data_IF_901779024767
#
_entry.id   IF_901779024767
#
_cell.length_a   1.000
_cell.length_b   1.000
_cell.length_c   1.000
_cell.angle_alpha   90.00
_cell.angle_beta   90.00
_cell.angle_gamma   90.00
#
_symmetry.space_group_name_H-M   'P 1'
#
loop_
_entity.id
_entity.type
_entity.pdbx_description
1 polymer ?
#
# COMPACT_ATOMS: atom_id res chain seq x y z
N UNK A 1 -16.39 -6.04 -38.75
CA UNK A 1 -15.65 -5.38 -38.73
C UNK A 1 -14.42 -5.49 -37.64
N UNK A 2 -14.69 -5.55 -36.69
CA UNK A 2 -14.14 -5.92 -35.33
C UNK A 2 -13.89 -7.01 -35.48
N UNK A 3 -14.71 -8.14 -35.30
CA UNK A 3 -14.51 -10.03 -35.59
C UNK A 3 -14.21 -10.22 -36.67
N UNK A 4 -14.01 -9.80 -37.79
CA UNK A 4 -13.06 -9.60 -38.89
C UNK A 4 -11.67 -8.88 -39.29
N UNK A 5 -11.12 -7.92 -38.07
CA UNK A 5 -10.41 -7.70 -38.06
C UNK A 5 -9.14 -8.10 -36.90
N UNK A 6 -9.91 -8.57 -35.60
CA UNK A 6 -9.80 -9.53 -34.44
C UNK A 6 -10.88 -10.75 -34.37
N UNK A 7 -9.92 -12.09 -34.46
CA UNK A 7 -11.03 -13.14 -34.45
C UNK A 7 -10.53 -13.72 -33.35
N UNK A 8 -11.98 -14.02 -32.88
CA UNK A 8 -12.15 -14.53 -31.69
C UNK A 8 -11.67 -16.06 -31.27
N UNK A 9 -10.67 -16.70 -32.54
CA UNK A 9 -10.08 -18.27 -32.00
C UNK A 9 -8.96 -18.18 -30.99
N UNK A 10 -9.21 -18.71 -30.36
CA UNK A 10 -8.14 -18.75 -29.02
C UNK A 10 -6.47 -18.57 -29.11
N UNK A 11 -5.85 -18.42 -30.17
CA UNK A 11 -4.57 -18.62 -30.26
C UNK A 11 -4.42 -16.69 -30.40
N UNK A 12 -5.68 -16.07 -30.50
CA UNK A 12 -5.05 -14.33 -31.17
C UNK A 12 -5.16 -13.82 -29.47
N UNK A 13 -5.82 -14.40 -27.94
CA UNK A 13 -5.89 -13.66 -27.23
C UNK A 13 -4.59 -13.71 -26.23
N UNK A 14 -3.62 -14.06 -26.49
CA UNK A 14 -2.16 -13.67 -26.12
C UNK A 14 -1.61 -12.86 -26.97
N UNK A 15 -1.62 -13.17 -27.95
CA UNK A 15 -1.06 -11.74 -29.07
C UNK A 15 -2.07 -10.71 -28.79
N UNK A 16 -3.37 -10.63 -28.82
CA UNK A 16 -4.02 -9.35 -28.51
C UNK A 16 -2.98 -8.81 -27.24
N UNK A 17 -3.63 -9.50 -25.99
CA UNK A 17 -2.74 -8.90 -24.98
C UNK A 17 -1.25 -8.29 -24.86
N UNK A 18 -0.53 -8.92 -25.51
CA UNK A 18 1.22 -8.39 -26.04
C UNK A 18 0.65 -7.43 -26.76
N UNK A 19 0.18 -7.73 -27.91
CA UNK A 19 -0.02 -5.89 -28.87
C UNK A 19 -0.21 -4.70 -27.65
N UNK A 20 -1.85 -4.90 -27.17
CA UNK A 20 -2.11 -4.00 -26.23
C UNK A 20 -1.34 -3.59 -24.94
N UNK A 21 -0.74 -4.48 -24.56
CA UNK A 21 0.33 -4.06 -23.79
C UNK A 21 1.44 -3.03 -24.21
N UNK A 22 1.91 -3.74 -25.45
CA UNK A 22 3.02 -2.91 -26.31
C UNK A 22 2.71 -1.54 -26.23
N UNK A 23 1.45 -1.36 -27.02
CA UNK A 23 1.02 -0.06 -27.60
C UNK A 23 0.79 0.89 -25.69
N UNK A 24 -0.04 0.03 -25.32
CA UNK A 24 0.22 1.49 -23.99
C UNK A 24 1.75 1.39 -23.39
N UNK A 25 2.07 0.51 -22.98
CA UNK A 25 3.88 1.02 -22.86
C UNK A 25 4.22 1.99 -23.79
N UNK A 26 4.34 1.74 -25.29
CA UNK A 26 5.04 2.67 -25.80
C UNK A 26 4.23 4.03 -25.81
N UNK A 27 2.91 4.33 -25.49
CA UNK A 27 2.27 5.41 -25.10
C UNK A 27 3.31 5.78 -24.37
N UNK A 28 2.80 5.09 -23.06
CA UNK A 28 3.39 5.93 -21.78
C UNK A 28 4.87 6.41 -21.61
N UNK A 29 5.34 5.67 -22.53
CA UNK A 29 7.27 5.86 -22.57
C UNK A 29 7.39 6.86 -23.37
N UNK A 30 6.58 7.33 -24.62
CA UNK A 30 6.50 7.51 -25.72
C UNK A 30 7.82 8.74 -25.50
N UNK A 31 8.24 9.55 -26.79
CA UNK A 31 8.94 11.14 -26.89
C UNK A 31 7.87 12.02 -27.25
N UNK A 32 7.95 13.01 -26.43
CA UNK A 32 6.94 14.33 -26.60
C UNK A 32 7.11 14.90 -27.97
N UNK A 33 6.16 14.54 -28.78
CA UNK A 33 6.18 14.79 -30.21
C UNK A 33 6.51 16.70 -30.55
N UNK A 34 5.70 16.90 -29.44
CA UNK A 34 5.60 18.75 -29.60
C UNK A 34 6.94 19.32 -28.98
N UNK A 35 7.86 18.62 -28.61
CA UNK A 35 8.96 19.24 -27.90
C UNK A 35 10.82 19.35 -28.84
N UNK A 36 10.82 20.35 -29.33
CA UNK A 36 11.56 20.18 -30.66
C UNK A 36 13.19 20.08 -29.97
N UNK A 37 12.83 19.52 -28.68
CA UNK A 37 14.32 19.75 -28.01
C UNK A 37 14.75 18.29 -28.01
N UNK A 38 13.85 17.05 -28.75
CA UNK A 38 13.92 16.04 -29.05
C UNK A 38 14.07 15.65 -30.65
N UNK A 39 13.92 16.59 -30.88
CA UNK A 39 14.46 16.63 -32.69
C UNK A 39 15.70 16.52 -32.77
N UNK A 40 16.77 15.98 -33.41
CA UNK A 40 17.93 16.12 -33.77
C UNK A 40 18.41 17.09 -34.64
N UNK A 41 18.05 18.11 -34.48
CA UNK A 41 17.97 19.06 -35.65
C UNK A 41 17.56 20.52 -34.67
N UNK A 42 17.75 20.80 -33.82
CA UNK A 42 17.68 22.42 -33.25
C UNK A 42 18.66 22.87 -32.57
N UNK A 43 19.54 23.98 -33.19
CA UNK A 43 20.59 24.49 -32.46
C UNK A 43 20.21 25.10 -31.36
N UNK A 44 21.34 25.19 -30.14
CA UNK A 44 21.37 25.70 -28.86
C UNK A 44 21.15 26.71 -28.70
N UNK A 45 19.77 27.20 -28.63
CA UNK A 45 19.94 28.76 -28.07
C UNK A 45 19.02 28.75 -26.68
N UNK A 46 19.52 29.13 -25.73
CA UNK A 46 19.19 29.04 -24.28
C UNK A 46 17.70 29.60 -23.69
N UNK A 47 16.68 28.80 -24.27
CA UNK A 47 14.91 29.14 -23.68
C UNK A 47 15.12 29.01 -21.70
N UNK A 48 14.89 30.01 -21.48
CA UNK A 48 15.17 29.29 -19.84
C UNK A 48 14.30 28.03 -18.89
N UNK A 49 15.10 28.05 -17.85
CA UNK A 49 14.56 26.54 -16.73
C UNK A 49 13.16 26.54 -16.35
N UNK A 50 12.46 27.68 -16.49
CA UNK A 50 11.05 27.49 -16.11
C UNK A 50 9.79 27.15 -17.57
N UNK A 51 10.48 27.38 -18.37
CA UNK A 51 9.81 26.78 -19.81
C UNK A 51 10.00 25.17 -19.53
N UNK A 52 10.64 24.40 -19.68
CA UNK A 52 11.43 23.13 -18.75
C UNK A 52 9.65 22.18 -17.54
N UNK A 53 9.56 23.09 -17.08
CA UNK A 53 8.78 22.87 -15.86
C UNK A 53 7.12 22.39 -16.45
N UNK A 54 6.97 23.39 -17.36
CA UNK A 54 5.60 23.64 -18.13
C UNK A 54 5.36 22.97 -18.81
N UNK A 55 6.10 22.57 -20.07
CA UNK A 55 6.57 21.52 -21.04
C UNK A 55 6.08 19.86 -20.57
N UNK A 56 7.32 19.69 -19.25
CA UNK A 56 7.15 18.55 -18.88
C UNK A 56 5.76 17.85 -17.99
N UNK A 57 5.07 19.05 -17.22
CA UNK A 57 3.71 18.47 -16.68
C UNK A 57 2.56 18.37 -18.19
N UNK A 58 2.31 19.33 -19.00
CA UNK A 58 1.52 19.49 -20.31
C UNK A 58 2.08 17.32 -21.17
N UNK A 59 3.02 17.42 -21.11
CA UNK A 59 3.98 16.35 -21.65
C UNK A 59 2.95 15.02 -21.13
N UNK A 60 2.53 14.62 -19.55
CA UNK A 60 2.54 13.64 -18.32
C UNK A 60 0.62 13.93 -18.73
N UNK A 61 0.48 14.87 -18.31
CA UNK A 61 -1.40 15.38 -19.14
C UNK A 61 -1.40 14.81 -20.36
N UNK A 62 -0.67 14.82 -21.20
CA UNK A 62 -1.49 14.82 -22.95
C UNK A 62 -1.14 12.95 -23.01
N UNK A 63 -0.36 12.37 -22.24
CA UNK A 63 -0.22 10.79 -22.28
C UNK A 63 -0.81 10.39 -21.32
N UNK A 64 -1.74 10.59 -20.18
CA UNK A 64 -2.97 10.86 -19.66
C UNK A 64 -4.16 10.77 -20.31
N UNK A 65 -4.25 11.54 -21.09
CA UNK A 65 -5.29 11.77 -22.60
C UNK A 65 -4.80 10.64 -23.47
N UNK A 66 -3.81 10.77 -23.71
CA UNK A 66 -3.63 9.43 -25.15
C UNK A 66 -4.18 7.99 -24.75
N UNK A 67 -3.69 7.42 -23.48
CA UNK A 67 -4.33 5.99 -22.54
C UNK A 67 -5.55 6.19 -22.32
N UNK A 68 -6.15 7.78 -22.11
CA UNK A 68 -7.68 7.47 -22.23
C UNK A 68 -8.31 7.16 -23.22
N UNK A 69 -7.91 7.80 -24.18
CA UNK A 69 -8.27 7.36 -25.83
C UNK A 69 -8.18 6.06 -25.90
N UNK A 70 -6.99 5.59 -25.46
CA UNK A 70 -6.87 4.19 -25.76
C UNK A 70 -7.84 3.53 -24.98
N UNK A 71 -8.13 3.21 -23.68
CA UNK A 71 -9.52 2.87 -23.12
C UNK A 71 -10.34 2.99 -23.51
N UNK A 72 -11.02 4.03 -24.28
CA UNK A 72 -12.48 4.30 -24.69
C UNK A 72 -12.05 3.65 -26.01
N UNK A 73 -11.01 3.64 -26.96
CA UNK A 73 -11.65 2.83 -27.95
C UNK A 73 -11.75 1.20 -27.51
N UNK A 74 -10.33 0.86 -26.79
CA UNK A 74 -10.93 -0.91 -26.15
C UNK A 74 -12.25 -1.25 -25.50
N UNK A 75 -12.83 0.22 -24.84
CA UNK A 75 -14.29 -0.23 -24.40
C UNK A 75 -15.30 -0.17 -25.56
N UNK A 76 -14.96 0.67 -26.62
CA UNK A 76 -16.10 0.63 -27.40
C UNK A 76 -15.92 -0.36 -28.67
N UNK A 77 -14.88 -0.79 -28.86
CA UNK A 77 -14.61 -1.95 -29.70
C UNK A 77 -15.15 -3.52 -28.70
N UNK A 78 -15.18 -3.55 -27.50
CA UNK A 78 -15.32 -4.67 -26.84
C UNK A 78 -14.08 -5.59 -26.51
N UNK A 79 -12.98 -4.72 -27.23
CA UNK A 79 -11.48 -5.64 -26.85
C UNK A 79 -11.46 -6.08 -25.52
N UNK A 80 -11.93 -5.09 -24.64
CA UNK A 80 -11.19 -5.09 -23.31
C UNK A 80 -11.84 -6.03 -22.62
N UNK A 81 -12.56 -6.83 -22.99
CA UNK A 81 -13.47 -7.75 -22.32
C UNK A 81 -12.52 -9.18 -23.26
N UNK A 82 -12.33 -8.85 -23.76
CA UNK A 82 -11.36 -10.21 -24.52
C UNK A 82 -9.77 -9.96 -24.33
N UNK A 83 -9.71 -9.31 -23.39
CA UNK A 83 -7.95 -9.52 -22.85
C UNK A 83 -8.40 -10.77 -21.42
N UNK A 84 -6.93 -11.31 -21.27
CA UNK A 84 -6.62 -12.30 -20.49
C UNK A 84 -5.68 -11.66 -19.59
N UNK A 85 -4.50 -12.04 -19.53
CA UNK A 85 -3.01 -11.95 -18.76
C UNK A 85 -2.26 -12.12 -19.60
N UNK A 86 -1.21 -10.84 -18.98
CA UNK A 86 0.34 -10.80 -19.51
C UNK A 86 1.23 -10.92 -18.04
N UNK A 87 2.50 -11.32 -18.01
CA UNK A 87 3.51 -11.69 -17.30
C UNK A 87 4.50 -10.46 -17.04
N UNK A 88 3.99 -9.78 -16.03
CA UNK A 88 5.05 -8.69 -15.47
C UNK A 88 5.42 -9.18 -13.90
N UNK A 89 6.37 -8.81 -13.86
CA UNK A 89 7.97 -8.99 -12.77
C UNK A 89 7.58 -10.68 -12.49
N UNK A 90 7.77 -10.87 -13.48
CA UNK A 90 7.37 -12.87 -13.36
C UNK A 90 6.86 -13.45 -12.89
N UNK A 91 4.94 -12.57 -12.93
CA UNK A 91 4.26 -12.93 -12.20
C UNK A 91 3.07 -12.89 -13.22
N UNK A 92 1.73 -13.67 -13.54
CA UNK A 92 0.95 -12.75 -14.47
C UNK A 92 0.16 -12.24 -13.47
N UNK A 93 -0.56 -11.18 -14.34
CA UNK A 93 -1.56 -9.85 -13.87
C UNK A 93 -2.23 -10.27 -15.10
N UNK A 94 -3.67 -9.75 -14.60
CA UNK A 94 -4.93 -9.68 -15.51
C UNK A 94 -4.66 -8.35 -16.60
N UNK A 95 -4.49 -8.52 -18.25
CA UNK A 95 -3.72 -6.93 -18.67
C UNK A 95 -4.77 -5.73 -18.27
N UNK A 96 -5.81 -5.79 -18.40
CA UNK A 96 -6.87 -4.74 -17.86
C UNK A 96 -6.02 -3.95 -16.81
N UNK A 97 -5.76 -4.65 -15.58
CA UNK A 97 -4.75 -4.24 -14.49
C UNK A 97 -3.68 -3.56 -14.75
N UNK A 98 -2.82 -4.21 -16.00
CA UNK A 98 -1.60 -3.36 -16.13
C UNK A 98 -1.91 -2.03 -16.90
N UNK A 99 -3.08 -1.95 -17.65
CA UNK A 99 -3.61 -0.79 -18.24
C UNK A 99 -3.89 0.09 -17.33
N UNK A 100 -4.58 -0.33 -16.14
CA UNK A 100 -4.31 0.67 -14.68
C UNK A 100 -3.16 1.17 -14.38
N UNK A 101 -2.14 -0.15 -13.95
CA UNK A 101 -1.04 0.40 -13.48
C UNK A 101 0.01 1.51 -14.50
N UNK A 102 -0.36 1.44 -15.23
CA UNK A 102 0.04 2.44 -16.38
C UNK A 102 -0.59 3.75 -16.28
N UNK A 103 -1.88 3.86 -16.48
CA UNK A 103 -2.29 5.23 -16.01
C UNK A 103 -2.20 5.24 -14.20
N UNK A 104 -2.06 4.72 -13.57
CA UNK A 104 -1.94 5.12 -11.75
C UNK A 104 -0.51 5.72 -11.96
N UNK A 105 0.64 5.17 -12.91
CA UNK A 105 1.83 6.05 -12.60
C UNK A 105 1.85 7.23 -13.22
N UNK A 106 1.53 7.25 -13.96
CA UNK A 106 1.22 8.60 -14.83
C UNK A 106 0.20 9.97 -13.99
N UNK A 107 -0.14 9.23 -13.14
CA UNK A 107 -1.07 10.11 -12.14
C UNK A 107 0.02 10.36 -11.07
N UNK A 108 1.12 9.09 -10.68
CA UNK A 108 2.07 9.30 -9.42
C UNK A 108 3.11 10.21 -10.37
N UNK A 109 3.42 10.37 -11.33
CA UNK A 109 4.73 11.04 -12.24
C UNK A 109 4.20 12.90 -12.46
N UNK A 110 2.91 12.94 -12.78
CA UNK A 110 2.17 14.43 -12.41
C UNK A 110 2.38 14.97 -10.90
N UNK A 111 2.02 14.10 -10.29
CA UNK A 111 2.51 14.42 -8.55
C UNK A 111 3.82 14.42 -7.72
N UNK A 112 4.65 14.34 -8.63
CA UNK A 112 6.31 13.73 -8.67
C UNK A 112 6.72 15.40 -9.40
N UNK A 113 5.96 15.37 -10.45
CA UNK A 113 6.44 16.94 -10.87
C UNK A 113 6.24 17.62 -10.09
N UNK A 114 5.12 18.39 -10.27
CA UNK A 114 4.48 19.00 -8.92
C UNK A 114 5.65 19.20 -7.86
N UNK A 115 5.75 18.18 -7.15
CA UNK A 115 7.11 18.10 -6.08
C UNK A 115 8.28 18.60 -6.39
N UNK A 116 8.81 18.23 -7.89
CA UNK A 116 10.31 18.50 -8.42
C UNK A 116 10.15 19.98 -8.68
N UNK A 117 8.47 21.07 -8.79
CA UNK A 117 8.83 22.11 -8.44
C UNK A 117 8.80 22.89 -7.32
N UNK A 118 8.72 22.53 -6.44
CA UNK A 118 8.92 23.03 -5.10
C UNK A 118 10.37 22.52 -4.17
N UNK A 119 10.90 21.11 -4.37
CA UNK A 119 12.01 20.45 -3.65
C UNK A 119 12.93 20.21 -5.01
N UNK A 120 13.56 20.91 -5.84
CA UNK A 120 14.01 20.63 -6.99
C UNK A 120 15.77 20.52 -6.87
N UNK A 121 16.25 20.27 -5.81
CA UNK A 121 17.88 19.59 -5.62
C UNK A 121 17.37 18.43 -5.22
N UNK A 122 16.54 18.12 -4.36
CA UNK A 122 16.52 17.19 -3.70
C UNK A 122 15.89 15.95 -5.13
N UNK A 123 14.48 16.32 -5.45
CA UNK A 123 14.55 15.63 -6.91
C UNK A 123 15.21 15.04 -7.34
N UNK A 124 15.76 16.52 -8.07
CA UNK A 124 17.03 15.91 -9.49
C UNK A 124 17.93 15.58 -8.87
N UNK A 125 18.05 15.32 -7.42
CA UNK A 125 19.34 14.14 -6.92
C UNK A 125 19.23 12.91 -7.14
N UNK A 126 18.12 12.48 -6.82
CA UNK A 126 17.46 11.60 -7.28
C UNK A 126 16.68 11.02 -8.04
N UNK A 127 16.72 11.55 -8.88
CA UNK A 127 16.87 11.38 -10.59
C UNK A 127 17.96 10.88 -10.99
N UNK A 128 19.07 11.80 -10.81
CA UNK A 128 19.86 11.43 -11.47
C UNK A 128 20.72 10.32 -10.82
N UNK A 129 20.51 9.90 -9.59
CA UNK A 129 20.71 8.43 -9.34
C UNK A 129 20.11 7.47 -9.87
N UNK A 130 19.19 7.55 -9.86
CA UNK A 130 18.35 6.84 -10.43
C UNK A 130 18.30 6.22 -12.30
N UNK A 131 18.87 7.05 -13.07
CA UNK A 131 20.00 7.41 -14.38
C UNK A 131 20.60 7.03 -14.47
N UNK A 132 21.48 7.00 -13.15
CA UNK A 132 23.13 5.93 -13.59
C UNK A 132 22.69 4.61 -12.61
N UNK A 133 21.74 4.57 -12.02
CA UNK A 133 21.36 2.77 -11.59
C UNK A 133 20.77 2.20 -12.59
N UNK A 134 20.09 2.71 -13.58
CA UNK A 134 19.15 2.18 -14.86
C UNK A 134 20.64 1.94 -16.22
N UNK A 135 22.12 3.16 -15.88
CA UNK A 135 22.87 3.12 -17.08
C UNK A 135 22.03 3.82 -18.12
N UNK A 136 21.29 5.05 -18.28
CA UNK A 136 20.55 5.24 -18.98
C UNK A 136 21.44 6.62 -19.53
N UNK A 137 22.30 7.08 -20.37
CA UNK A 137 22.98 8.42 -21.38
C UNK A 137 21.80 9.93 -21.26
N UNK A 138 22.32 10.44 -21.07
CA UNK A 138 21.65 11.94 -20.69
C UNK A 138 22.33 12.50 -21.74
N UNK A 139 21.35 13.36 -22.88
CA UNK A 139 21.59 13.62 -24.25
C UNK A 139 22.38 15.42 -23.90
N UNK A 140 23.10 15.84 -24.70
CA UNK A 140 23.59 16.91 -23.95
C UNK A 140 22.51 18.41 -24.29
N UNK A 141 21.78 18.04 -25.20
CA UNK A 141 20.17 18.90 -24.97
C UNK A 141 19.11 18.97 -24.22
N UNK A 142 19.44 17.72 -23.38
CA UNK A 142 18.26 17.56 -22.47
C UNK A 142 18.44 17.53 -20.91
N UNK A 143 17.61 17.88 -20.37
CA UNK A 143 17.97 17.65 -19.13
C UNK A 143 17.92 15.84 -18.13
N UNK A 144 18.21 16.05 -17.16
CA UNK A 144 17.59 14.60 -16.62
C UNK A 144 16.24 14.20 -16.17
N UNK A 145 15.17 15.43 -15.54
CA UNK A 145 14.25 15.40 -15.75
C UNK A 145 13.11 15.45 -16.38
N UNK A 146 14.06 15.53 -17.92
CA UNK A 146 13.27 14.99 -19.28
C UNK A 146 13.44 13.81 -19.73
N UNK A 147 14.89 12.69 -19.42
CA UNK A 147 15.00 11.47 -19.40
C UNK A 147 13.94 10.95 -18.86
N UNK A 148 13.72 11.23 -17.60
CA UNK A 148 13.55 10.60 -16.77
C UNK A 148 11.49 10.45 -16.67
N UNK A 149 11.31 11.61 -16.38
CA UNK A 149 9.70 11.21 -16.90
C UNK A 149 9.32 10.97 -18.69
N UNK A 150 10.63 10.83 -19.29
CA UNK A 150 10.27 10.19 -20.71
C UNK A 150 9.49 8.46 -20.28
N UNK A 151 10.50 8.15 -19.50
CA UNK A 151 9.98 6.25 -19.14
C UNK A 151 9.00 6.69 -17.68
N UNK A 152 8.07 6.93 -17.93
CA UNK A 152 6.71 6.84 -16.96
C UNK A 152 6.61 4.91 -16.62
N UNK A 153 7.14 4.46 -17.52
CA UNK A 153 6.97 2.76 -16.85
C UNK A 153 7.85 2.80 -15.54
N UNK A 154 9.05 3.40 -15.68
CA UNK A 154 10.19 3.06 -14.54
C UNK A 154 10.25 4.03 -13.07
N UNK A 155 9.22 4.91 -13.19
CA UNK A 155 9.05 5.99 -12.45
C UNK A 155 8.94 5.39 -10.63
N UNK A 156 8.60 4.02 -10.23
CA UNK A 156 9.01 3.68 -9.10
C UNK A 156 10.42 3.79 -8.82
N UNK A 157 10.92 3.90 -9.40
CA UNK A 157 12.50 3.57 -9.20
C UNK A 157 13.26 4.75 -8.27
N UNK A 158 12.62 6.11 -8.49
CA UNK A 158 12.86 7.57 -7.40
C UNK A 158 12.28 7.27 -6.41
N UNK A 159 11.47 6.06 -5.72
CA UNK A 159 11.83 6.02 -4.19
C UNK A 159 13.14 5.73 -3.76
N UNK A 160 13.86 4.20 -4.21
CA UNK A 160 15.06 3.95 -3.66
C UNK A 160 16.00 5.30 -3.75
N UNK A 161 15.92 6.19 -4.59
CA UNK A 161 17.22 6.95 -4.45
C UNK A 161 16.73 7.91 -3.60
N UNK A 162 15.53 8.30 -3.56
CA UNK A 162 14.53 9.58 -2.44
C UNK A 162 15.78 9.27 -0.69
N UNK A 163 15.05 7.79 -0.80
CA UNK A 163 15.19 7.08 0.63
C UNK A 163 17.17 6.85 0.37
N UNK A 164 17.58 6.64 -0.13
CA UNK A 164 19.23 6.65 -0.50
C UNK A 164 20.02 8.13 0.16
N UNK A 165 19.33 9.63 -0.63
CA UNK A 165 19.76 10.69 -0.57
C UNK A 165 18.96 11.43 1.08
N UNK A 166 18.01 10.54 1.76
CA UNK A 166 17.75 10.63 2.89
C UNK A 166 18.50 10.20 3.99
N UNK A 167 18.52 9.04 3.48
CA UNK A 167 20.26 8.34 4.89
C UNK A 167 21.25 8.86 4.70
N UNK A 168 21.54 8.98 3.17
CA UNK A 168 22.96 10.41 3.67
C UNK A 168 22.78 11.55 4.36
N UNK A 169 21.71 11.88 4.13
CA UNK A 169 21.64 13.65 5.10
C UNK A 169 21.85 13.22 6.55
N UNK A 170 20.77 12.08 6.93
CA UNK A 170 20.87 11.39 8.13
C UNK A 170 22.16 11.10 8.87
N UNK A 171 22.64 10.33 7.89
CA UNK A 171 24.08 9.95 8.51
C UNK A 171 25.04 11.23 8.54
N UNK A 172 24.99 12.39 8.23
CA UNK A 172 26.08 13.63 8.01
C UNK A 172 25.45 13.92 9.18
N UNK A 173 24.99 13.87 9.35
CA UNK A 173 25.09 14.38 11.30
C UNK A 173 24.68 15.77 11.27
N UNK A 174 23.91 16.73 10.16
CA UNK A 174 24.09 17.81 10.06
C UNK A 174 22.82 18.87 10.21
N UNK A 175 22.95 19.90 10.48
CA UNK A 175 21.68 20.46 11.10
C UNK A 175 20.43 19.67 11.12
N UNK A 176 20.21 20.14 12.36
CA UNK A 176 18.66 19.47 13.10
C UNK A 176 17.44 20.25 11.54
N UNK A 177 17.23 21.22 11.69
CA UNK A 177 16.21 21.66 10.34
C UNK A 177 16.77 21.20 9.08
N UNK A 178 17.82 20.84 8.37
CA UNK A 178 17.71 20.22 7.30
C UNK A 178 17.69 18.67 7.02
N UNK A 179 17.86 17.87 8.12
CA UNK A 179 17.58 16.27 7.86
C UNK A 179 16.27 16.31 8.33
N UNK A 180 15.57 17.38 9.03
CA UNK A 180 14.17 17.23 9.13
C UNK A 180 13.32 17.79 8.12
N UNK A 181 13.50 18.67 7.49
CA UNK A 181 13.03 19.10 5.95
C UNK A 181 13.10 17.80 4.99
N UNK A 182 14.40 17.13 4.80
CA UNK A 182 14.84 16.47 3.97
C UNK A 182 13.71 15.16 4.42
N UNK A 183 13.84 14.43 5.54
CA UNK A 183 12.98 13.41 5.83
C UNK A 183 11.21 13.71 5.55
N UNK A 184 11.15 14.85 5.75
CA UNK A 184 9.36 15.07 5.43
C UNK A 184 9.38 15.26 4.43
N UNK A 185 10.06 16.30 3.35
CA UNK A 185 9.98 16.17 1.89
C UNK A 185 9.90 14.41 1.25
N UNK A 186 10.65 13.56 1.39
CA UNK A 186 10.45 12.43 0.94
C UNK A 186 9.27 11.69 1.53
N UNK A 187 8.72 11.59 2.35
CA UNK A 187 8.03 11.53 2.89
C UNK A 187 6.38 11.77 1.90
N UNK A 188 6.79 13.14 2.04
CA UNK A 188 5.50 13.91 1.30
C UNK A 188 5.66 13.40 0.03
N UNK A 189 6.68 13.52 -0.58
CA UNK A 189 6.36 12.63 -2.31
C UNK A 189 6.15 11.77 -2.74
N UNK A 190 6.88 10.29 -1.68
CA UNK A 190 6.10 9.23 -1.69
C UNK A 190 4.97 8.83 -1.13
N UNK A 191 4.12 9.44 -0.08
CA UNK A 191 3.05 9.16 0.06
C UNK A 191 2.08 9.98 -1.04
N UNK A 192 2.14 10.68 -1.24
CA UNK A 192 1.30 11.81 -2.44
C UNK A 192 1.41 11.16 -4.02
N UNK A 193 2.66 10.62 -4.12
CA UNK A 193 2.93 9.58 -5.07
C UNK A 193 2.04 8.66 -4.99
N UNK A 194 1.76 7.94 -3.86
CA UNK A 194 0.97 6.44 -3.75
C UNK A 194 -0.54 6.68 -3.57
N UNK A 195 -0.84 7.81 -2.70
CA UNK A 195 -1.78 8.35 -2.81
C UNK A 195 -2.96 8.59 -4.04
N UNK A 196 -2.13 9.69 -5.21
CA UNK A 196 -2.50 9.54 -6.26
C UNK A 196 -2.53 8.12 -7.06
N UNK A 197 -2.28 7.25 -7.07
CA UNK A 197 -2.20 6.19 -7.78
C UNK A 197 -3.31 5.27 -7.01
N UNK A 198 -3.78 5.41 -5.69
CA UNK A 198 -4.79 5.09 -5.01
C UNK A 198 -6.17 5.11 -5.64
N UNK A 199 -5.92 7.01 -5.61
CA UNK A 199 -7.06 8.04 -6.08
C UNK A 199 -7.58 7.49 -7.23
N UNK A 200 -6.28 7.25 -8.03
CA UNK A 200 -7.21 6.75 -9.59
C UNK A 200 -7.70 5.57 -9.77
N UNK A 201 -6.97 4.46 -8.78
CA UNK A 201 -7.54 3.22 -9.09
C UNK A 201 -8.73 3.07 -8.69
N UNK A 202 -8.89 3.57 -7.59
CA UNK A 202 -10.54 3.94 -6.84
C UNK A 202 -11.68 4.62 -7.76
N UNK A 203 -11.53 5.79 -8.07
CA UNK A 203 -12.20 6.42 -9.00
C UNK A 203 -12.54 6.36 -10.61
N UNK A 204 -12.00 5.15 -11.57
CA UNK A 204 -11.05 4.36 -12.41
C UNK A 204 -11.96 3.02 -12.22
N UNK A 205 -11.86 2.33 -10.90
CA UNK A 205 -12.08 0.99 -11.20
C UNK A 205 -13.18 0.61 -11.58
N UNK A 206 -14.59 1.36 -11.90
CA UNK A 206 -15.34 0.68 -13.29
C UNK A 206 -14.76 0.51 -14.56
N UNK A 207 -14.05 1.31 -15.11
CA UNK A 207 -13.25 1.06 -16.54
C UNK A 207 -12.40 -0.08 -16.52
N UNK A 208 -11.90 -0.55 -15.18
CA UNK A 208 -11.13 -1.51 -15.64
C UNK A 208 -11.50 -2.80 -14.96
N UNK A 209 -12.74 -2.92 -14.44
CA UNK A 209 -13.88 -4.15 -14.04
C UNK A 209 -13.74 -5.73 -14.76
N UNK A 210 -13.57 -6.76 -14.41
CA UNK A 210 -13.34 -7.80 -14.94
C UNK A 210 -14.63 -8.12 -15.77
N UNK A 211 -15.18 -8.83 -16.74
CA UNK A 211 -16.01 -9.14 -17.20
C UNK A 211 -16.81 -10.05 -16.44
N UNK A 212 -18.22 -10.26 -16.66
CA UNK A 212 -18.99 -10.77 -15.33
C UNK A 212 -18.90 -12.01 -15.62
N UNK A 213 -18.04 -12.95 -16.59
CA UNK A 213 -18.21 -14.24 -17.44
C UNK A 213 -16.55 -14.84 -17.35
N UNK A 214 -15.44 -13.84 -16.61
CA UNK A 214 -14.19 -14.59 -16.83
C UNK A 214 -14.01 -15.23 -15.80
N UNK A 215 -13.25 -16.03 -16.45
CA UNK A 215 -12.91 -17.25 -15.44
C UNK A 215 -11.88 -17.07 -14.00
N UNK A 216 -11.13 -17.73 -13.56
CA UNK A 216 -10.72 -17.42 -12.39
C UNK A 216 -9.30 -16.48 -12.59
N UNK A 217 -9.06 -15.29 -12.15
CA UNK A 217 -7.60 -13.87 -12.69
C UNK A 217 -6.88 -14.32 -11.77
N UNK A 218 -5.57 -14.50 -12.52
CA UNK A 218 -4.58 -14.16 -11.85
C UNK A 218 -4.21 -13.36 -10.07
N UNK A 219 -3.38 -14.01 -9.42
CA UNK A 219 -2.64 -13.12 -8.12
C UNK A 219 -2.65 -11.82 -8.79
N UNK A 220 -3.46 -10.62 -8.23
CA UNK A 220 -3.35 -9.29 -8.42
C UNK A 220 -2.24 -8.91 -6.95
N UNK A 221 -1.25 -8.35 -7.54
CA UNK A 221 0.25 -7.46 -6.91
C UNK A 221 -0.13 -5.86 -7.30
N UNK A 222 -0.77 -4.99 -6.99
CA UNK A 222 -0.25 -3.74 -7.44
C UNK A 222 1.04 -3.21 -7.63
N UNK A 223 1.51 -2.45 -8.74
CA UNK A 223 3.15 -1.89 -8.44
C UNK A 223 3.21 -1.23 -7.29
N UNK A 224 2.18 -0.68 -6.45
CA UNK A 224 2.45 0.38 -4.96
C UNK A 224 2.40 -1.02 -3.81
N UNK A 225 2.21 -1.90 -4.47
CA UNK A 225 2.34 -3.46 -3.19
C UNK A 225 3.36 -4.29 -3.87
N UNK A 226 4.45 -3.59 -5.00
CA UNK A 226 5.50 -4.16 -5.54
C UNK A 226 6.75 -5.26 -3.88
N UNK A 227 7.00 -6.25 -4.08
CA UNK A 227 7.87 -6.42 -3.04
C UNK A 227 9.46 -6.41 -4.12
N UNK A 228 10.25 -7.06 -3.56
CA UNK A 228 11.68 -7.46 -3.77
C UNK A 228 12.77 -6.12 -3.94
N UNK A 229 13.93 -6.37 -4.18
CA UNK A 229 14.98 -4.70 -4.43
C UNK A 229 14.02 -3.87 -4.88
N UNK A 230 13.74 -2.27 -4.94
CA UNK A 230 13.87 -1.28 -5.49
C UNK A 230 11.77 -1.62 -5.23
N UNK A 231 11.32 -2.62 -4.63
CA UNK A 231 9.77 -2.87 -4.81
C UNK A 231 9.08 -1.73 -3.33
N UNK A 232 7.73 -1.22 -3.93
CA UNK A 232 7.42 -0.28 -2.70
C UNK A 232 7.48 -0.96 -1.37
N UNK A 233 6.91 -1.68 -1.38
CA UNK A 233 6.70 -2.47 0.36
C UNK A 233 7.77 -2.45 1.11
N UNK A 234 8.86 -2.83 0.45
CA UNK A 234 10.37 -2.78 0.76
C UNK A 234 10.79 -0.83 0.83
N UNK A 235 10.92 -0.22 0.53
CA UNK A 235 10.58 1.21 0.33
C UNK A 235 10.08 1.66 1.72
N UNK A 236 8.75 1.46 1.65
CA UNK A 236 8.14 1.70 2.87
C UNK A 236 8.55 1.19 3.93
N UNK A 237 8.89 -0.64 4.05
CA UNK A 237 9.56 -0.68 5.38
C UNK A 237 10.52 -0.27 5.81
N UNK A 238 11.46 0.77 4.71
CA UNK A 238 12.89 0.90 4.88
C UNK A 238 12.66 2.46 5.57
N UNK A 239 11.68 2.92 4.81
CA UNK A 239 11.41 4.27 5.71
C UNK A 239 10.77 4.33 7.06
N UNK A 240 9.91 3.13 7.26
CA UNK A 240 9.57 3.30 9.14
C UNK A 240 10.76 2.86 9.67
N UNK A 241 12.20 1.60 9.14
CA UNK A 241 12.64 1.43 9.93
C UNK A 241 14.05 2.83 10.17
N UNK A 242 14.06 3.97 8.75
CA UNK A 242 14.93 4.94 9.52
C UNK A 242 14.14 6.01 10.10
N UNK A 243 12.69 6.56 9.68
CA UNK A 243 11.94 7.23 10.86
C UNK A 243 12.23 6.92 12.42
N UNK A 244 12.16 5.87 12.75
CA UNK A 244 12.06 5.39 13.69
C UNK A 244 13.64 5.18 14.57
N UNK A 245 14.06 4.64 13.70
CA UNK A 245 15.79 4.61 14.45
C UNK A 245 16.81 5.52 13.99
N UNK A 246 16.47 6.30 13.22
CA UNK A 246 17.43 7.44 13.34
C UNK A 246 17.11 9.10 13.15
N UNK A 247 15.56 9.07 12.71
CA UNK A 247 14.55 10.84 12.71
C UNK A 247 14.39 11.15 14.35
N UNK A 248 13.52 9.83 14.93
CA UNK A 248 12.16 9.86 15.58
C UNK A 248 13.30 10.04 17.52
N UNK A 249 14.33 9.86 17.41
CA UNK A 249 15.12 10.03 18.58
C UNK A 249 15.54 11.64 19.12
N UNK A 250 15.70 12.14 17.48
CA UNK A 250 16.30 13.56 17.90
C UNK A 250 15.23 14.17 17.39
N UNK A 251 13.92 14.20 17.04
CA UNK A 251 13.00 15.06 16.61
C UNK A 251 12.41 15.29 18.01
N UNK A 252 11.68 16.46 18.00
CA UNK A 252 11.37 17.32 19.11
C UNK A 252 9.67 16.67 19.13
N UNK A 253 8.83 17.23 20.14
CA UNK A 253 7.63 16.75 19.84
C UNK A 253 6.93 17.28 18.54
N UNK A 254 6.55 18.32 18.13
CA UNK A 254 6.17 18.84 16.50
C UNK A 254 6.60 17.79 15.75
N UNK A 255 7.80 17.71 15.28
CA UNK A 255 8.12 16.93 14.72
C UNK A 255 7.78 15.18 14.72
N UNK A 256 7.90 14.82 15.80
CA UNK A 256 7.14 13.15 16.15
C UNK A 256 5.56 13.30 15.65
N UNK A 257 5.00 14.33 15.88
CA UNK A 257 3.32 14.40 15.74
C UNK A 257 3.41 14.16 14.01
N UNK A 258 4.52 15.17 13.41
CA UNK A 258 4.38 15.17 11.53
C UNK A 258 4.66 13.66 10.99
N UNK A 259 5.98 13.57 11.45
CA UNK A 259 6.53 12.03 11.11
C UNK A 259 5.74 10.95 11.01
N UNK A 260 4.94 11.15 12.73
CA UNK A 260 3.78 10.18 12.53
C UNK A 260 2.55 9.95 12.07
N UNK A 261 2.22 10.65 11.66
CA UNK A 261 0.83 11.38 10.84
C UNK A 261 1.60 10.82 9.00
N UNK A 262 2.60 11.15 8.60
CA UNK A 262 3.03 11.00 7.49
C UNK A 262 3.64 9.13 7.22
N UNK A 263 4.06 8.53 7.92
CA UNK A 263 4.04 7.29 8.63
C UNK A 263 3.18 6.84 8.45
N UNK A 264 2.27 6.73 8.98
CA UNK A 264 0.72 5.84 9.22
C UNK A 264 -0.09 6.12 7.65
N UNK A 265 0.00 7.05 6.93
CA UNK A 265 -0.19 6.89 5.81
C UNK A 265 0.40 6.12 4.84
N UNK A 266 2.04 6.13 5.04
CA UNK A 266 2.76 5.28 4.43
C UNK A 266 2.59 3.54 4.87
N UNK A 267 1.93 3.80 6.32
CA UNK A 267 1.60 2.46 6.42
C UNK A 267 0.69 1.90 6.25
N UNK A 268 -0.37 2.93 5.83
CA UNK A 268 -1.90 2.54 5.20
C UNK A 268 -1.62 2.17 4.05
N UNK A 269 -0.97 2.32 2.89
CA UNK A 269 -0.88 2.03 1.65
C UNK A 269 0.14 0.37 1.43
N UNK A 270 0.98 0.21 2.17
CA UNK A 270 1.20 -1.08 2.45
C UNK A 270 0.59 -2.20 2.68
N UNK A 271 -0.26 -1.92 3.88
CA UNK A 271 -1.41 -2.91 4.45
C UNK A 271 -2.59 -2.99 3.21
N UNK A 272 -3.10 -1.69 2.87
CA UNK A 272 -4.14 -1.99 1.63
C UNK A 272 -3.35 -2.78 0.52
N UNK A 273 -2.17 -2.62 0.30
CA UNK A 273 -1.94 -3.42 -0.53
C UNK A 273 -1.67 -5.16 -0.25
N UNK A 274 -1.03 -5.08 1.17
CA UNK A 274 -1.89 -6.96 1.32
C UNK A 274 -3.44 -7.41 1.45
N UNK A 275 -3.97 -6.60 1.92
CA UNK A 275 -5.40 -6.69 1.70
C UNK A 275 -6.07 -6.95 0.51
N UNK A 276 -5.61 -6.22 -1.06
CA UNK A 276 -5.73 -6.41 -2.47
C UNK A 276 -5.07 -7.53 -2.44
N UNK A 277 -3.74 -8.08 -2.27
CA UNK A 277 -3.66 -9.36 -2.71
C UNK A 277 -4.45 -10.32 -2.15
N UNK A 278 -4.62 -10.43 -0.92
CA UNK A 278 -5.33 -11.78 -0.19
C UNK A 278 -6.53 -11.76 -0.95
N UNK A 279 -7.25 -10.44 -1.27
CA UNK A 279 -9.07 -10.19 -1.71
C UNK A 279 -8.43 -11.04 -3.52
N UNK A 280 -7.64 -10.78 -4.25
CA UNK A 280 -7.45 -11.63 -5.20
C UNK A 280 -7.79 -13.06 -4.94
N UNK A 281 -6.45 -13.81 -4.20
CA UNK A 281 -6.21 -14.93 -3.87
C UNK A 281 -7.65 -15.82 -3.57
N UNK A 282 -8.34 -14.94 -2.98
CA UNK A 282 -9.46 -15.19 -2.82
C UNK A 282 -10.42 -15.79 -3.29
N UNK A 283 -10.90 -15.19 -4.36
CA UNK A 283 -11.49 -14.99 -5.66
C UNK A 283 -10.76 -15.79 -6.20
N UNK A 284 -9.38 -16.11 -6.50
CA UNK A 284 -8.79 -16.97 -7.42
C UNK A 284 -8.50 -18.73 -6.77
N UNK A 285 -9.60 -18.69 -5.20
CA UNK A 285 -9.62 -19.99 -5.16
C UNK A 285 -8.04 -20.71 -4.13
N UNK A 286 -7.04 -19.99 -4.14
CA UNK A 286 -5.71 -20.39 -4.11
C UNK A 286 -5.69 -20.36 -2.38
N UNK A 287 -5.72 -21.69 -2.16
CA UNK A 287 -5.98 -21.70 -0.68
C UNK A 287 -4.37 -21.75 -0.03
N UNK A 288 -3.51 -22.40 -0.57
CA UNK A 288 -2.32 -22.21 0.30
C UNK A 288 -1.38 -21.04 0.65
N UNK A 289 -1.39 -20.24 -1.14
CA UNK A 289 -1.03 -18.99 -1.11
C UNK A 289 -1.81 -17.99 -0.37
N UNK A 290 -2.70 -18.41 -0.48
CA UNK A 290 -3.49 -17.41 0.58
C UNK A 290 -3.75 -17.12 2.03
N UNK A 291 -3.15 -18.66 2.58
CA UNK A 291 -2.54 -18.82 3.89
C UNK A 291 -1.03 -18.66 3.98
N UNK A 292 -0.40 -18.51 3.57
CA UNK A 292 0.98 -17.90 3.26
C UNK A 292 1.15 -16.32 3.56
N UNK A 293 0.53 -16.08 2.44
CA UNK A 293 0.42 -14.75 2.54
C UNK A 293 -0.69 -13.93 3.53
N UNK A 294 -1.41 -14.81 3.86
CA UNK A 294 -2.23 -14.04 5.43
C UNK A 294 -1.54 -14.25 6.88
N UNK A 295 -0.87 -15.29 7.12
CA UNK A 295 0.57 -15.30 7.90
C UNK A 295 2.09 -14.04 7.68
N UNK A 296 2.50 -13.57 6.50
CA UNK A 296 3.44 -12.71 6.68
C UNK A 296 2.65 -11.45 6.73
N UNK A 297 1.20 -10.66 6.35
CA UNK A 297 0.64 -10.35 6.32
C UNK A 297 0.27 -10.02 7.99
N UNK A 298 0.00 -11.37 8.91
CA UNK A 298 -0.12 -10.79 10.45
C UNK A 298 1.15 -10.33 10.45
N UNK A 299 2.02 -11.06 10.28
CA UNK A 299 3.54 -10.78 11.02
C UNK A 299 3.90 -9.08 10.99
N UNK A 300 3.64 -9.25 9.49
CA UNK A 300 4.11 -7.61 9.31
C UNK A 300 3.79 -6.89 9.81
N UNK A 301 1.82 -6.77 9.64
CA UNK A 301 1.29 -5.48 10.72
C UNK A 301 1.78 -5.74 12.35
N UNK A 302 2.06 -6.48 12.93
CA UNK A 302 2.36 -6.90 14.07
C UNK A 302 4.04 -6.06 14.10
N UNK A 303 4.78 -6.38 13.22
CA UNK A 303 6.04 -5.56 13.37
C UNK A 303 6.07 -4.22 13.31
N UNK A 304 5.04 -3.60 12.45
CA UNK A 304 5.03 -2.27 11.96
C UNK A 304 4.69 -1.29 13.07
N UNK A 305 2.79 -1.74 13.56
CA UNK A 305 2.41 -1.01 14.88
C UNK A 305 2.84 -1.28 15.84
N UNK A 306 3.74 -2.45 16.25
CA UNK A 306 4.36 -2.85 17.70
C UNK A 306 5.33 -1.56 18.46
N UNK A 307 6.56 -1.16 17.58
CA UNK A 307 6.97 0.10 17.77
C UNK A 307 6.57 1.02 17.96
N UNK A 308 5.19 1.79 17.37
CA UNK A 308 4.41 2.72 17.28
C UNK A 308 4.04 2.88 18.44
N UNK A 309 3.08 1.66 19.08
CA UNK A 309 2.64 1.48 20.12
C UNK A 309 3.46 1.40 21.19
N UNK A 310 5.07 1.68 21.32
CA UNK A 310 5.74 1.95 22.22
C UNK A 310 6.48 3.26 22.42
N UNK A 311 5.92 3.61 21.64
CA UNK A 311 6.41 4.86 21.50
C UNK A 311 5.30 6.25 21.74
N UNK A 312 4.14 5.50 22.22
CA UNK A 312 2.68 5.94 22.71
C UNK A 312 2.37 6.83 21.67
N UNK A 313 2.17 6.06 20.59
CA UNK A 313 1.43 7.20 19.19
C UNK A 313 -0.09 6.13 18.91
N UNK A 314 -0.91 6.38 20.32
CA UNK A 314 -1.86 5.85 20.74
C UNK A 314 -3.56 5.64 19.22
N UNK A 315 -3.48 7.25 19.22
CA UNK A 315 -4.31 7.68 18.34
C UNK A 315 -4.24 6.97 16.70
N UNK A 316 -2.87 7.28 16.30
CA UNK A 316 -2.57 6.47 15.44
C UNK A 316 -2.87 4.83 14.76
N UNK A 317 -2.00 4.22 15.86
CA UNK A 317 -1.83 2.96 15.87
C UNK A 317 -3.07 2.11 15.96
N UNK A 318 -4.42 3.31 16.73
CA UNK A 318 -5.69 2.39 16.82
C UNK A 318 -6.36 2.81 15.20
N UNK A 319 -6.14 3.98 15.14
CA UNK A 319 -6.70 3.90 13.56
C UNK A 319 -6.05 2.66 12.43
N UNK A 320 -5.39 2.60 12.30
CA UNK A 320 -4.52 1.36 11.93
C UNK A 320 -5.04 0.07 12.35
N UNK A 321 -4.94 -0.24 13.61
CA UNK A 321 -5.58 -1.53 14.23
C UNK A 321 -6.76 -1.85 13.46
N UNK A 322 -7.92 -0.94 13.63
CA UNK A 322 -9.04 -0.94 13.80
C UNK A 322 -9.12 -0.93 12.30
N UNK A 323 -8.84 -0.34 11.26
CA UNK A 323 -8.50 -0.56 10.09
C UNK A 323 -8.52 -1.86 9.78
N UNK A 324 -7.69 -2.57 9.77
CA UNK A 324 -6.85 -3.78 9.65
C UNK A 324 -7.33 -5.20 10.61
N UNK A 325 -8.49 -4.54 11.19
CA UNK A 325 -8.35 -5.75 12.47
C UNK A 325 -7.68 -6.21 13.29
N UNK A 326 -6.70 -5.71 13.41
CA UNK A 326 -5.36 -6.14 14.68
C UNK A 326 -5.47 -6.08 15.75
N UNK A 327 -6.51 -7.31 16.25
CA UNK A 327 -7.13 -7.37 17.82
C UNK A 327 -5.85 -7.72 18.47
N UNK A 328 -4.93 -7.84 18.64
CA UNK A 328 -3.70 -8.35 19.32
C UNK A 328 -3.28 -6.86 19.88
N UNK A 329 -3.10 -5.91 19.16
CA UNK A 329 -2.82 -4.41 19.05
C UNK A 329 -3.61 -3.60 20.06
N UNK A 330 -5.07 -4.03 19.62
CA UNK A 330 -6.11 -3.19 20.19
C UNK A 330 -6.36 -3.50 21.56
N UNK A 331 -6.30 -4.79 21.64
CA UNK A 331 -6.64 -5.65 22.92
C UNK A 331 -4.72 -4.79 23.85
N UNK A 332 -3.79 -5.07 23.39
CA UNK A 332 -2.18 -4.81 24.26
C UNK A 332 -2.83 -2.70 24.09
N UNK A 333 -3.18 -2.09 23.11
CA UNK A 333 -3.18 -0.55 23.47
C UNK A 333 -4.40 -0.18 24.53
N UNK A 334 -5.49 -1.11 24.72
CA UNK A 334 -6.25 -1.10 26.01
C UNK A 334 -5.97 -0.80 27.20
N UNK A 335 -5.38 -2.20 26.78
CA UNK A 335 -4.37 -2.88 28.58
C UNK A 335 -3.32 -1.54 29.07
N UNK A 336 -2.44 -0.91 28.17
CA UNK A 336 -1.14 0.02 28.33
C UNK A 336 -2.27 1.10 28.76
N UNK A 337 -2.97 1.54 28.28
CA UNK A 337 -3.92 2.76 28.70
C UNK A 337 -5.09 2.60 29.73
N UNK A 338 -5.26 1.78 30.19
CA UNK A 338 -5.97 0.87 31.22
C UNK A 338 -7.71 1.41 30.93
N UNK A 339 -8.04 1.72 29.37
CA UNK A 339 -9.19 2.27 28.87
C UNK A 339 -10.33 0.92 28.56
N UNK A 340 -10.61 0.35 29.82
CA UNK A 340 -11.99 -0.42 29.42
C UNK A 340 -12.92 0.09 28.66
N UNK A 341 -13.82 1.09 28.67
CA UNK A 341 -14.34 2.00 28.04
C UNK A 341 -14.39 1.74 26.38
N UNK A 342 -13.00 1.86 25.86
CA UNK A 342 -12.44 1.85 24.62
C UNK A 342 -12.55 0.32 24.29
N UNK A 343 -12.22 -0.90 24.99
CA UNK A 343 -12.12 -2.36 24.90
C UNK A 343 -13.43 -3.06 24.84
N UNK A 344 -14.88 -2.38 25.53
CA UNK A 344 -15.75 -2.61 25.53
C UNK A 344 -16.24 -2.09 24.27
N UNK A 345 -16.10 -1.11 23.81
CA UNK A 345 -16.33 -0.17 22.11
C UNK A 345 -16.23 -1.52 21.33
N UNK A 346 -14.73 -1.78 21.22
CA UNK A 346 -14.28 -2.75 20.58
C UNK A 346 -15.25 -4.47 20.18
N UNK A 347 -15.48 -4.26 21.75
CA UNK A 347 -16.60 -5.73 21.53
C UNK A 347 -17.67 -5.66 20.91
N UNK A 348 -18.21 -4.45 21.03
CA UNK A 348 -19.52 -4.59 20.31
C UNK A 348 -18.73 -3.94 18.64
N UNK A 349 -18.02 -3.26 18.30
CA UNK A 349 -17.78 -3.03 17.02
C UNK A 349 -17.30 -4.44 15.95
N UNK A 350 -16.44 -4.93 16.54
CA UNK A 350 -16.06 -6.69 16.33
C UNK A 350 -16.43 -7.60 16.63
N UNK A 351 -18.06 -7.66 17.15
CA UNK A 351 -19.07 -8.71 17.38
C UNK A 351 -19.01 -10.16 16.41
N UNK A 352 -19.24 -9.41 15.14
CA UNK A 352 -19.43 -10.71 13.98
C UNK A 352 -18.03 -11.04 13.74
N UNK A 353 -16.77 -10.86 14.12
CA UNK A 353 -15.38 -10.97 13.84
C UNK A 353 -14.64 -11.80 14.78
N UNK A 354 -15.72 -12.39 16.24
CA UNK A 354 -15.19 -12.79 17.22
C UNK A 354 -14.12 -12.39 18.30
N UNK A 355 -14.27 -11.04 18.01
CA UNK A 355 -13.52 -10.15 18.96
C UNK A 355 -13.18 -10.53 20.30
N UNK A 356 -14.62 -10.79 20.94
CA UNK A 356 -14.65 -11.33 22.33
C UNK A 356 -13.71 -12.94 22.60
N UNK A 357 -14.04 -13.92 21.91
CA UNK A 357 -13.27 -15.36 21.86
C UNK A 357 -11.87 -14.87 21.67
N UNK A 358 -11.64 -13.90 21.08
CA UNK A 358 -10.05 -13.40 20.79
C UNK A 358 -9.71 -12.98 21.87
N UNK A 359 -10.48 -11.96 22.70
CA UNK A 359 -9.71 -10.91 23.92
C UNK A 359 -9.83 -12.35 25.20
N UNK A 360 -10.82 -13.08 25.06
CA UNK A 360 -10.82 -14.60 26.13
C UNK A 360 -9.57 -14.74 25.89
N UNK A 361 -9.52 -15.54 25.05
CA UNK A 361 -7.75 -16.29 24.64
C UNK A 361 -6.68 -15.63 25.04
N UNK A 362 -6.85 -13.96 24.94
CA UNK A 362 -5.60 -13.42 25.09
C UNK A 362 -5.38 -13.26 26.49
N UNK A 363 -6.63 -13.04 27.38
CA UNK A 363 -6.12 -12.66 28.74
C UNK A 363 -5.97 -14.31 29.34
N UNK A 364 -6.69 -15.41 28.92
CA UNK A 364 -5.68 -16.62 29.32
C UNK A 364 -4.41 -17.13 28.86
N UNK A 365 -4.33 -16.22 28.08
CA UNK A 365 -2.73 -16.65 27.49
C UNK A 365 -1.70 -15.73 27.91
N UNK A 366 -1.79 -14.54 28.68
CA UNK A 366 -1.33 -13.86 29.28
C UNK A 366 -1.68 -14.07 30.40
N UNK A 367 -2.09 -15.29 31.21
CA UNK A 367 -2.57 -14.99 32.53
C UNK A 367 -3.28 -14.27 33.29
N UNK A 368 -4.15 -13.46 32.52
CA UNK A 368 -4.68 -12.23 33.69
C UNK A 368 -6.35 -12.72 33.76
N UNK A 369 -6.84 -13.74 34.00
CA UNK A 369 -7.58 -14.35 34.91
C UNK A 369 -8.50 -13.62 35.39
N UNK A 370 -8.35 -13.08 36.42
CA UNK A 370 -8.82 -12.08 37.25
C UNK A 370 -10.06 -11.14 36.31
N UNK A 371 -9.54 -10.19 35.40
CA UNK A 371 -9.71 -9.62 34.31
C UNK A 371 -10.59 -10.17 33.38
N UNK A 372 -10.59 -11.77 33.12
CA UNK A 372 -11.49 -12.69 32.27
C UNK A 372 -12.82 -12.70 32.87
N UNK A 373 -12.58 -12.93 34.13
CA UNK A 373 -14.04 -13.12 35.24
C UNK A 373 -14.99 -11.53 35.61
N UNK A 374 -13.94 -10.74 35.72
CA UNK A 374 -14.37 -9.68 35.83
C UNK A 374 -15.21 -8.72 34.75
N UNK A 375 -15.66 -9.26 33.41
CA UNK A 375 -16.19 -9.43 32.47
C UNK A 375 -17.62 -9.32 32.63
N UNK A 376 -17.90 -7.21 31.78
CA UNK A 376 -19.33 -6.74 32.07
C UNK A 376 -20.52 -8.28 31.76
N UNK A 377 -21.95 -7.90 32.72
CA UNK A 377 -22.76 -8.85 32.51
C UNK A 377 -23.02 -8.91 31.20
N UNK A 378 -23.26 -8.27 30.04
CA UNK A 378 -23.44 -8.59 28.43
C UNK A 378 -22.39 -9.58 28.09
N UNK A 379 -21.55 -9.56 27.91
CA UNK A 379 -20.54 -10.54 27.59
C UNK A 379 -20.27 -11.86 28.56
N UNK A 380 -21.38 -11.86 29.60
CA UNK A 380 -21.54 -13.34 30.05
C UNK A 380 -21.87 -14.81 29.66
N UNK A 381 -22.62 -14.46 28.71
CA UNK A 381 -23.10 -15.60 28.10
C UNK A 381 -22.16 -16.11 26.83
N UNK A 382 -21.35 -15.10 25.98
CA UNK A 382 -20.12 -15.43 25.36
C UNK A 382 -18.97 -15.84 26.19
N UNK A 383 -18.76 -15.61 27.34
CA UNK A 383 -18.13 -15.77 28.23
C UNK A 383 -18.19 -17.80 28.87
N UNK A 384 -19.57 -18.16 29.03
CA UNK A 384 -20.10 -18.84 29.35
C UNK A 384 -19.40 -20.09 28.25
N UNK A 385 -20.15 -19.55 26.76
CA UNK A 385 -19.87 -20.68 25.84
C UNK A 385 -18.09 -20.77 25.49
N UNK A 386 -17.64 -19.72 25.79
CA UNK A 386 -15.73 -19.98 25.72
C UNK A 386 -15.51 -21.03 27.09
N UNK A 387 -15.50 -20.76 28.40
CA UNK A 387 -15.37 -21.48 29.59
C UNK A 387 -15.82 -22.97 29.29
N UNK A 388 -17.17 -23.55 28.84
CA UNK A 388 -17.12 -24.87 28.24
C UNK A 388 -15.95 -25.78 27.80
N UNK A 389 -14.74 -25.02 27.20
CA UNK A 389 -13.66 -26.44 26.86
C UNK A 389 -12.78 -25.76 28.12
N UNK A 390 -13.36 -25.39 29.51
CA UNK A 390 -11.91 -25.13 30.77
C UNK A 390 -12.75 -25.12 31.76
N UNK A 391 -13.22 -26.45 32.14
CA UNK A 391 -14.22 -26.84 32.92
C UNK A 391 -13.58 -26.47 34.58
N UNK A 392 -11.93 -26.54 34.68
CA UNK A 392 -11.11 -25.81 35.44
C UNK A 392 -11.49 -24.28 36.04
N UNK A 393 -12.06 -23.29 35.14
CA UNK A 393 -12.46 -22.46 35.41
C UNK A 393 -13.82 -22.02 35.09
N UNK A 394 -14.78 -22.44 34.65
CA UNK A 394 -16.23 -22.65 34.72
C UNK A 394 -16.79 -22.35 35.61
N UNK A 395 -16.29 -23.11 36.90
CA UNK A 395 -16.95 -23.23 38.19
C UNK A 395 -17.01 -22.34 38.67
N UNK A 396 -16.26 -20.99 38.18
CA UNK A 396 -15.55 -19.64 39.21
C UNK A 396 -16.36 -19.06 38.46
N UNK A 397 -16.43 -18.73 37.29
CA UNK A 397 -17.57 -18.05 36.72
C UNK A 397 -18.85 -18.09 37.11
N UNK A 398 -19.47 -19.61 36.88
CA UNK A 398 -21.13 -20.00 37.28
C UNK A 398 -21.39 -19.82 38.58
N UNK A 399 -20.13 -19.69 39.73
CA UNK A 399 -20.58 -18.51 41.53
C UNK A 399 -20.74 -17.48 40.78
N UNK A 400 -19.38 -16.85 40.14
CA UNK A 400 -19.97 -15.22 40.01
C UNK A 400 -21.45 -15.03 39.39
N UNK A 401 -21.90 -15.71 38.17
CA UNK A 401 -23.03 -15.65 37.84
C UNK A 401 -24.43 -15.95 38.44
N UNK A 402 -23.73 -16.84 39.79
CA UNK A 402 -24.95 -17.35 41.19
C UNK A 402 -25.23 -18.28 40.10
N UNK A 403 -25.10 -19.24 39.01
CA UNK A 403 -25.60 -20.41 38.55
C UNK A 403 -24.96 -21.84 39.30
N UNK A 404 -26.05 -21.89 40.39
CA UNK A 404 -25.34 -22.47 41.11
C UNK A 404 -25.88 -24.12 40.79
N UNK A 405 -26.52 -24.15 40.00
CA UNK A 405 -26.90 -25.42 39.54
C UNK A 405 -25.76 -26.15 38.35
N UNK A 406 -25.16 -25.32 37.53
CA UNK A 406 -23.80 -25.44 36.90
C UNK A 406 -22.46 -26.05 37.46
N UNK A 407 -22.45 -25.06 38.59
CA UNK A 407 -21.10 -25.16 39.76
C UNK A 407 -21.01 -26.28 40.32
N UNK A 408 -22.48 -27.23 40.18
CA UNK A 408 -22.94 -28.48 41.02
C UNK A 408 -21.73 -29.13 39.88
N UNK A 409 -22.49 -29.29 38.74
CA UNK A 409 -22.04 -30.29 37.62
C UNK A 409 -20.59 -30.52 37.56
N UNK A 410 -19.97 -29.57 37.28
CA UNK A 410 -18.74 -29.03 36.42
C UNK A 410 -18.01 -29.58 37.72
N UNK A 411 -18.38 -29.07 39.17
CA UNK A 411 -17.37 -29.64 40.35
C UNK A 411 -17.60 -31.48 40.64
N UNK A 412 -19.13 -31.83 40.01
CA UNK A 412 -18.95 -33.61 40.15
C UNK A 412 -17.82 -34.40 39.08
N UNK A 413 -17.94 -33.41 37.94
CA UNK A 413 -16.90 -33.61 37.03
C UNK A 413 -15.17 -33.28 37.24
N UNK A 414 -15.47 -32.68 38.27
CA UNK A 414 -13.80 -32.68 38.59
C UNK A 414 -13.03 -33.63 39.54
N UNK A 415 -13.87 -34.28 40.47
CA UNK A 415 -13.61 -35.28 41.03
C UNK A 415 -14.06 -36.63 41.29
#
# INVERSE_FOLDING_TARGET
MVDELFPSDGEGGAELDAVVTQIDLDLVDDYPACDPRWAESVPEEGAGFTLTSLILLHQLEDKMKAHHCLMDFLLQTGLLDRLTSTTVRKSPIATRLLLCEHAEKLSAAIVLKNHHAKHQDLVNTAILSALKKNSTDIPANLTPADVFFREVSQISSIFECLLDEEEKVLKEHSDAARWAEVVLNVNDIVKDMLQAAAQYRETKASLYRAPENCGPEPEYIPWTASGGVGGVRTVITRQHELILRAAYPHADAELRGVLSEQLVVLLDSLLSGYVAQLTSLRRAGQQERYVTLENEYTQKRSELLAPLLELGQHQWVAALAEKYCDFDILVQLCERTDNQSRLQQYMVKFADQNFSDFLFRWYMEKGKRGKLLSQPVATHQQLSSFLQAHDHLSWLHDIHVQDYQRVRETKFCLY
#
